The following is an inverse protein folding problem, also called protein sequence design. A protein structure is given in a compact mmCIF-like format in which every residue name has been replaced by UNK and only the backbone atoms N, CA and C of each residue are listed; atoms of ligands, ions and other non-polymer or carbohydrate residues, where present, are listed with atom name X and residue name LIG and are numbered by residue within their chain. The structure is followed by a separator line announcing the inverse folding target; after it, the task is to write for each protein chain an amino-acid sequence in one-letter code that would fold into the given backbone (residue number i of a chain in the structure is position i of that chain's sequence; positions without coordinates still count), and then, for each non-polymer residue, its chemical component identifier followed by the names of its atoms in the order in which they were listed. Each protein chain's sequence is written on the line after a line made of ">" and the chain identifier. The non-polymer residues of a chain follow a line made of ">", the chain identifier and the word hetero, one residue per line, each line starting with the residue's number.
data_IF_969785042925
#
_entry.id   IF_969785042925
#
_cell.length_a   1.000
_cell.length_b   1.000
_cell.length_c   1.000
_cell.angle_alpha   90.00
_cell.angle_beta   90.00
_cell.angle_gamma   90.00
#
_symmetry.space_group_name_H-M   'P 1'
#
loop_
_entity.id
_entity.type
_entity.pdbx_description
1 polymer ?
#
# COMPACT_ATOMS: atom_id res chain seq x y z
N UNK A 1 11.79 -23.82 -31.78
CA UNK A 1 13.07 -24.24 -31.26
C UNK A 1 13.66 -22.52 -32.30
N UNK A 2 12.91 -21.51 -31.64
CA UNK A 2 13.79 -20.35 -32.06
C UNK A 2 14.77 -20.40 -31.51
N UNK A 3 16.20 -19.92 -32.22
CA UNK A 3 17.62 -20.23 -31.44
C UNK A 3 18.02 -18.74 -31.65
N UNK A 4 17.12 -18.26 -30.67
CA UNK A 4 17.73 -17.04 -29.90
C UNK A 4 18.51 -17.26 -28.63
N UNK A 5 20.04 -17.33 -29.06
CA UNK A 5 20.70 -17.22 -27.84
C UNK A 5 20.26 -16.75 -26.40
N UNK A 6 20.44 -17.30 -25.46
CA UNK A 6 19.73 -16.97 -24.39
C UNK A 6 20.60 -15.42 -24.07
N UNK A 7 20.57 -14.42 -23.68
CA UNK A 7 21.56 -13.42 -23.32
C UNK A 7 22.05 -13.82 -22.06
N UNK A 8 23.53 -13.58 -22.12
CA UNK A 8 24.08 -13.95 -21.24
C UNK A 8 24.32 -13.49 -19.61
N UNK A 9 23.13 -12.99 -19.19
CA UNK A 9 22.83 -11.76 -18.34
C UNK A 9 21.32 -13.07 -17.42
N UNK A 10 21.98 -12.71 -16.51
CA UNK A 10 20.66 -13.24 -15.34
C UNK A 10 20.36 -12.37 -14.66
N UNK A 11 19.32 -12.29 -13.86
CA UNK A 11 18.74 -10.71 -13.11
C UNK A 11 17.64 -11.53 -12.12
N UNK A 12 18.54 -11.40 -10.67
CA UNK A 12 17.80 -11.84 -9.42
C UNK A 12 17.20 -10.74 -8.71
N UNK A 13 16.12 -10.74 -8.30
CA UNK A 13 15.39 -9.65 -7.38
C UNK A 13 15.18 -10.28 -5.78
N UNK A 14 15.60 -9.35 -4.89
CA UNK A 14 15.27 -10.26 -4.10
C UNK A 14 14.22 -9.02 -3.58
N UNK A 15 12.84 -9.01 -2.65
CA UNK A 15 12.12 -8.43 -2.27
C UNK A 15 12.59 -8.43 -0.91
N UNK A 16 12.04 -6.96 -0.24
CA UNK A 16 11.92 -7.26 1.54
C UNK A 16 13.81 -7.26 2.09
N UNK A 17 14.92 -7.17 0.88
CA UNK A 17 16.12 -7.09 1.13
C UNK A 17 16.23 -5.92 2.77
N UNK A 18 15.59 -5.61 3.58
CA UNK A 18 15.82 -5.00 4.91
C UNK A 18 15.19 -6.24 6.10
N UNK A 19 14.58 -6.80 5.27
CA UNK A 19 14.36 -7.93 6.82
C UNK A 19 15.43 -8.97 6.91
N UNK A 20 16.50 -8.64 5.93
CA UNK A 20 17.62 -9.97 5.95
C UNK A 20 18.71 -9.30 7.46
N UNK A 21 19.09 -11.07 7.93
CA UNK A 21 19.93 -10.31 8.96
C UNK A 21 21.43 -10.02 8.79
N UNK A 22 22.36 -9.10 8.87
CA UNK A 22 23.42 -8.52 8.50
C UNK A 22 24.56 -10.17 8.42
N UNK A 23 24.06 -11.14 8.42
CA UNK A 23 25.01 -11.80 8.54
C UNK A 23 25.07 -12.54 6.95
N UNK A 24 23.42 -12.64 6.84
CA UNK A 24 23.14 -13.22 5.23
C UNK A 24 23.24 -11.94 4.14
N UNK A 25 23.18 -10.90 4.74
CA UNK A 25 23.38 -9.57 3.68
C UNK A 25 24.92 -9.50 3.04
N UNK A 26 25.55 -10.09 4.42
CA UNK A 26 27.67 -10.01 4.43
C UNK A 26 27.50 -11.24 3.44
N UNK A 27 26.80 -12.75 3.28
CA UNK A 27 27.03 -13.39 2.81
C UNK A 27 26.73 -13.21 0.58
N UNK A 28 25.38 -12.84 1.12
CA UNK A 28 24.81 -11.81 -0.52
C UNK A 28 26.28 -11.31 -0.75
N UNK A 29 26.57 -10.27 -0.19
CA UNK A 29 27.89 -9.41 -0.92
C UNK A 29 28.82 -10.26 -1.60
N UNK A 30 29.17 -11.14 -0.77
CA UNK A 30 30.20 -12.17 -1.69
C UNK A 30 29.57 -13.10 -2.52
N UNK A 31 28.44 -12.97 -2.73
CA UNK A 31 28.08 -13.91 -4.07
C UNK A 31 27.97 -12.80 -5.04
N UNK A 32 27.45 -11.47 -4.78
CA UNK A 32 27.25 -10.19 -5.56
C UNK A 32 28.65 -9.98 -6.61
N UNK A 33 30.23 -10.29 -5.66
CA UNK A 33 30.97 -10.07 -5.66
C UNK A 33 31.53 -10.87 -6.66
N UNK A 34 30.74 -12.33 -6.58
CA UNK A 34 32.07 -13.33 -7.32
C UNK A 34 30.89 -13.19 -8.66
N UNK A 35 29.42 -12.97 -8.74
CA UNK A 35 28.81 -13.49 -9.59
C UNK A 35 28.51 -12.20 -10.83
N UNK A 36 29.51 -11.01 -10.33
CA UNK A 36 29.23 -10.10 -11.17
C UNK A 36 29.48 -9.98 -12.72
N UNK A 37 29.99 -11.26 -13.32
CA UNK A 37 30.08 -11.31 -14.70
C UNK A 37 28.79 -11.57 -15.35
N UNK A 38 27.98 -12.71 -14.63
CA UNK A 38 26.87 -13.43 -15.28
C UNK A 38 25.86 -12.78 -14.46
N UNK A 39 25.52 -12.24 -13.47
CA UNK A 39 24.15 -11.87 -12.76
C UNK A 39 24.09 -10.38 -12.66
N UNK A 40 22.72 -9.93 -12.44
CA UNK A 40 22.64 -8.52 -11.88
C UNK A 40 21.55 -9.06 -11.04
N UNK A 41 22.09 -8.04 -9.72
CA UNK A 41 21.04 -7.98 -8.29
C UNK A 41 20.17 -6.52 -8.16
N UNK A 42 19.14 -7.08 -8.10
CA UNK A 42 17.58 -5.64 -8.15
C UNK A 42 17.21 -5.99 -6.23
N UNK A 43 17.95 -5.23 -5.31
CA UNK A 43 17.31 -5.36 -4.28
C UNK A 43 16.22 -4.19 -3.82
N UNK A 44 14.84 -4.76 -3.02
CA UNK A 44 14.03 -4.05 -3.72
C UNK A 44 13.74 -3.86 -1.50
N UNK A 45 13.93 -2.74 -0.70
CA UNK A 45 13.76 -2.42 0.66
C UNK A 45 13.04 -1.31 1.03
N UNK A 46 12.29 -0.97 1.61
CA UNK A 46 11.54 -0.18 2.55
C UNK A 46 12.73 0.79 2.95
N UNK A 47 13.52 0.45 4.10
CA UNK A 47 14.38 0.76 4.64
C UNK A 47 15.65 0.74 4.63
N UNK A 48 16.12 1.93 3.83
CA UNK A 48 17.62 1.85 3.17
C UNK A 48 19.11 1.41 3.89
N UNK A 49 18.93 2.13 5.30
CA UNK A 49 19.05 2.24 6.90
C UNK A 49 19.67 0.77 7.16
N UNK A 50 18.75 -0.20 6.72
CA UNK A 50 19.01 -1.61 7.26
C UNK A 50 19.83 -2.56 6.05
N UNK A 51 20.06 -1.88 5.09
CA UNK A 51 21.36 -2.25 4.14
C UNK A 51 22.78 -2.20 4.17
N UNK A 52 23.62 -2.77 4.22
CA UNK A 52 24.62 -2.68 5.13
C UNK A 52 25.57 -1.69 3.75
N UNK A 53 26.25 -0.70 4.41
CA UNK A 53 27.10 -0.18 3.59
C UNK A 53 28.00 -0.30 2.22
N UNK A 54 28.58 -2.21 2.26
CA UNK A 54 29.21 -2.56 1.30
C UNK A 54 28.25 -2.91 0.40
N UNK A 55 27.03 -3.31 0.58
CA UNK A 55 25.93 -3.54 -0.52
C UNK A 55 25.31 -1.98 -1.03
N UNK A 56 25.34 -1.35 -0.64
CA UNK A 56 24.93 -0.30 -0.96
C UNK A 56 25.80 0.55 -1.73
N UNK A 57 26.97 0.63 -1.59
CA UNK A 57 28.07 1.38 -2.25
C UNK A 57 28.21 0.83 -3.69
N UNK A 58 27.62 -0.82 -3.99
CA UNK A 58 27.90 -2.07 -4.99
C UNK A 58 26.71 -1.19 -6.25
N UNK A 59 25.74 -0.77 -5.36
CA UNK A 59 24.06 -0.99 -6.31
C UNK A 59 23.86 1.01 -6.37
N UNK A 60 23.18 0.74 -7.51
CA UNK A 60 22.53 2.26 -8.07
C UNK A 60 21.33 2.40 -7.11
N UNK A 61 20.73 3.92 -6.69
CA UNK A 61 20.21 3.29 -5.61
C UNK A 61 18.63 4.70 -6.23
N UNK A 62 17.27 4.06 -6.22
CA UNK A 62 16.31 4.56 -6.61
C UNK A 62 15.81 4.60 -5.37
N UNK A 63 15.11 5.79 -5.07
CA UNK A 63 13.93 6.34 -4.00
C UNK A 63 13.06 6.47 -4.65
N UNK A 64 12.20 5.14 -4.78
CA UNK A 64 10.43 5.73 -4.94
C UNK A 64 9.73 6.46 -3.68
N UNK A 65 9.14 7.49 -3.95
CA UNK A 65 8.57 8.29 -3.03
C UNK A 65 7.09 7.81 -3.30
N UNK A 66 5.99 7.80 -2.63
CA UNK A 66 4.45 8.11 -2.31
C UNK A 66 3.78 9.00 -3.09
N UNK A 67 3.14 8.88 -4.07
CA UNK A 67 2.41 9.28 -4.90
C UNK A 67 1.70 10.66 -4.63
N UNK A 68 1.51 11.93 -5.15
CA UNK A 68 0.92 13.10 -4.83
C UNK A 68 -1.17 12.23 -5.72
N UNK A 69 -1.55 12.77 -4.45
CA UNK A 69 -3.27 12.32 -4.52
C UNK A 69 -3.40 12.79 -5.83
N UNK A 70 -2.71 13.84 -6.32
CA UNK A 70 -3.25 14.37 -8.17
C UNK A 70 -3.41 13.27 -9.18
N UNK A 71 -1.90 12.30 -8.99
CA UNK A 71 -1.71 11.48 -9.97
C UNK A 71 -2.77 10.15 -9.28
N UNK A 72 -2.46 10.03 -8.20
CA UNK A 72 -3.26 8.40 -7.88
C UNK A 72 -5.08 9.03 -8.25
N UNK A 73 -5.53 10.03 -8.09
CA UNK A 73 -6.86 10.16 -8.85
C UNK A 73 -7.00 9.75 -10.42
N UNK A 74 -5.94 10.52 -10.58
CA UNK A 74 -5.75 10.43 -12.19
C UNK A 74 -5.92 8.89 -12.75
N UNK A 75 -4.83 8.02 -11.99
CA UNK A 75 -4.40 6.77 -12.10
C UNK A 75 -6.21 5.81 -12.03
N UNK A 76 -6.69 6.01 -10.64
CA UNK A 76 -7.64 5.29 -10.79
C UNK A 76 -9.20 5.40 -11.72
N UNK A 77 -9.06 6.88 -12.03
CA UNK A 77 -9.94 7.55 -12.93
C UNK A 77 -9.69 6.70 -14.62
N UNK A 78 -8.61 6.26 -14.91
CA UNK A 78 -8.04 6.01 -15.71
C UNK A 78 -8.85 3.94 -15.63
N UNK A 79 -7.86 3.55 -14.37
CA UNK A 79 -8.36 2.13 -14.30
C UNK A 79 -10.05 2.18 -14.69
N UNK A 80 -10.78 2.93 -13.66
CA UNK A 80 -12.79 2.87 -13.60
C UNK A 80 -13.04 2.74 -15.45
N UNK A 81 -12.60 3.58 -15.76
CA UNK A 81 -12.53 3.93 -16.90
C UNK A 81 -12.61 2.33 -18.23
N UNK A 82 -11.64 1.86 -18.06
CA UNK A 82 -10.33 1.04 -18.79
C UNK A 82 -11.95 -0.38 -18.43
N UNK A 83 -11.66 -0.49 -17.10
CA UNK A 83 -12.57 -1.81 -16.51
C UNK A 83 -14.25 -1.62 -16.32
N UNK A 84 -14.51 -0.21 -17.28
CA UNK A 84 -15.93 0.15 -17.09
C UNK A 84 -16.87 -0.06 -15.69
N UNK A 85 -16.10 0.54 -14.58
CA UNK A 85 -15.94 0.52 -13.66
C UNK A 85 -17.44 1.83 -12.72
N UNK A 86 -18.78 1.51 -12.42
CA UNK A 86 -19.21 3.44 -12.67
C UNK A 86 -18.66 3.57 -10.39
N UNK A 87 -18.69 4.97 -10.26
CA UNK A 87 -17.99 5.46 -9.43
C UNK A 87 -18.84 6.71 -9.23
N UNK A 88 -18.74 6.97 -7.70
CA UNK A 88 -18.86 8.61 -7.76
C UNK A 88 -18.15 8.92 -7.32
N UNK A 89 -17.71 10.47 -7.48
CA UNK A 89 -16.54 11.07 -7.11
C UNK A 89 -16.04 11.47 -5.68
N UNK A 90 -17.11 11.49 -4.57
CA UNK A 90 -17.26 11.27 -3.49
C UNK A 90 -15.89 9.46 -3.10
N UNK A 91 -16.35 8.54 -4.11
CA UNK A 91 -15.82 7.51 -3.67
C UNK A 91 -14.37 7.42 -4.00
N UNK A 92 -13.93 8.37 -4.97
CA UNK A 92 -12.82 8.34 -5.42
C UNK A 92 -11.57 9.10 -4.40
N UNK A 93 -12.39 10.36 -4.21
CA UNK A 93 -11.90 11.11 -3.05
C UNK A 93 -11.83 10.57 -1.83
N UNK A 94 -12.80 9.54 -1.20
CA UNK A 94 -12.26 8.86 0.06
C UNK A 94 -11.29 7.35 -0.56
N UNK A 95 -11.10 6.81 -1.66
CA UNK A 95 -9.82 6.13 -1.72
C UNK A 95 -8.54 6.43 -1.94
N UNK A 96 -8.57 7.58 -2.13
CA UNK A 96 -7.18 8.33 -2.56
C UNK A 96 -6.18 8.75 -0.64
N UNK A 97 -7.89 9.41 0.15
CA UNK A 97 -7.69 9.69 1.12
C UNK A 97 -7.01 8.51 2.02
N UNK A 98 -8.13 7.27 1.79
CA UNK A 98 -7.40 6.34 2.72
C UNK A 98 -6.55 5.65 2.20
N UNK A 99 -5.84 5.70 1.05
CA UNK A 99 -5.12 5.23 0.22
C UNK A 99 -3.49 5.71 0.94
N UNK A 100 -3.15 6.72 1.65
CA UNK A 100 -1.85 7.02 2.37
C UNK A 100 -0.92 7.75 1.18
N UNK A 101 -1.15 7.34 -0.40
CA UNK A 101 -0.49 7.63 -1.42
C UNK A 101 0.19 6.56 -1.58
N UNK A 102 -0.24 5.46 -1.23
CA UNK A 102 -0.04 3.91 -1.99
C UNK A 102 -1.22 3.33 -2.66
N UNK A 103 -0.69 3.52 -3.95
CA UNK A 103 -1.46 3.31 -5.49
C UNK A 103 -2.28 1.54 -5.20
N UNK A 104 -1.02 0.86 -4.79
CA UNK A 104 -1.48 -0.34 -4.27
C UNK A 104 -2.79 -0.96 -4.03
N UNK A 105 -2.60 -0.09 -2.50
CA UNK A 105 -3.58 -0.12 -1.68
C UNK A 105 -4.91 0.45 -2.41
N UNK A 106 -4.74 1.54 -2.84
CA UNK A 106 -6.05 2.19 -4.05
C UNK A 106 -6.74 1.38 -4.40
N UNK A 107 -5.81 0.92 -5.92
CA UNK A 107 -6.11 -0.23 -6.32
C UNK A 107 -6.82 -1.04 -5.62
N UNK A 108 -6.34 -2.24 -4.81
CA UNK A 108 -6.28 -3.48 -4.30
C UNK A 108 -8.10 -3.11 -3.47
N UNK A 109 -8.09 -2.03 -2.93
CA UNK A 109 -9.81 -1.32 -2.71
C UNK A 109 -10.63 -1.14 -3.58
N UNK A 110 -10.58 -0.48 -4.25
CA UNK A 110 -11.33 -0.44 -5.35
C UNK A 110 -12.04 -1.56 -6.24
N UNK A 111 -10.68 -2.76 -6.59
CA UNK A 111 -11.00 -3.69 -7.08
C UNK A 111 -11.69 -4.56 -5.89
N UNK A 112 -12.03 -4.75 -5.00
CA UNK A 112 -12.91 -5.22 -3.79
C UNK A 112 -13.79 -4.99 -3.73
N UNK A 113 -14.22 -3.15 -3.76
CA UNK A 113 -15.77 -2.63 -4.02
C UNK A 113 -16.00 -3.04 -5.35
N UNK A 114 -15.31 -3.04 -6.27
CA UNK A 114 -16.48 -3.36 -7.77
C UNK A 114 -16.50 -4.82 -7.90
N UNK A 115 -15.95 -5.91 -7.14
CA UNK A 115 -16.25 -7.26 -6.52
C UNK A 115 -17.43 -7.71 -5.70
N UNK A 116 -17.71 -6.84 -4.48
CA UNK A 116 -18.04 -6.62 -3.83
C UNK A 116 -19.43 -6.42 -3.85
N UNK A 117 -19.85 -5.34 -4.99
CA UNK A 117 -20.97 -4.43 -5.45
C UNK A 117 -21.90 -5.04 -6.27
N UNK A 118 -20.64 -6.10 -7.21
CA UNK A 118 -21.25 -6.09 -9.03
C UNK A 118 -21.21 -5.27 -9.85
N UNK A 119 -21.23 -5.52 -11.11
CA UNK A 119 -20.78 -5.08 -12.40
C UNK A 119 -21.90 -3.74 -12.56
N UNK A 120 -23.13 -4.13 -12.01
CA UNK A 120 -24.05 -3.02 -12.60
C UNK A 120 -24.13 -1.89 -11.30
N UNK A 121 -23.44 -1.59 -10.10
CA UNK A 121 -23.72 -0.83 -9.36
C UNK A 121 -22.39 -0.02 -8.83
N UNK A 122 -23.06 1.69 -8.81
CA UNK A 122 -22.06 2.41 -8.18
C UNK A 122 -21.43 2.22 -7.33
N UNK A 123 -19.92 2.58 -6.94
CA UNK A 123 -19.13 2.33 -5.75
C UNK A 123 -19.11 3.68 -4.98
N UNK A 124 -19.42 3.68 -3.78
CA UNK A 124 -19.88 4.64 -3.20
C UNK A 124 -18.82 5.05 -1.79
N UNK A 125 -18.89 5.96 -1.25
CA UNK A 125 -17.89 6.91 -0.41
C UNK A 125 -17.98 5.03 0.66
N UNK A 126 -19.48 5.13 1.16
CA UNK A 126 -19.68 4.07 2.35
C UNK A 126 -19.06 2.58 2.20
N UNK A 127 -18.68 2.47 0.68
CA UNK A 127 -18.14 0.98 0.57
C UNK A 127 -16.68 0.84 0.44
N UNK A 128 -16.28 1.76 0.70
CA UNK A 128 -14.30 2.51 1.01
C UNK A 128 -14.06 2.09 1.75
N UNK A 129 -14.94 2.73 3.06
CA UNK A 129 -15.20 3.21 4.33
C UNK A 129 -15.17 1.60 4.59
N UNK A 130 -16.30 0.99 4.69
CA UNK A 130 -16.23 -0.30 5.14
C UNK A 130 -15.52 -1.59 4.43
N UNK A 131 -14.97 -1.34 3.36
CA UNK A 131 -13.74 -2.31 2.82
C UNK A 131 -12.18 -1.56 3.70
N UNK A 132 -11.92 -0.45 3.73
CA UNK A 132 -10.83 -0.10 4.41
C UNK A 132 -10.65 0.01 5.87
N UNK A 133 -11.99 -0.35 6.74
CA UNK A 133 -12.00 -0.85 7.86
C UNK A 133 -11.62 0.57 8.96
N UNK A 134 -11.58 2.03 8.06
CA UNK A 134 -11.58 3.19 8.56
C UNK A 134 -12.40 3.82 9.45
N UNK A 135 -12.43 3.86 10.85
CA UNK A 135 -13.48 4.92 11.66
C UNK A 135 -14.19 5.82 11.35
N UNK A 136 -15.32 5.97 10.47
CA UNK A 136 -15.81 6.91 10.08
C UNK A 136 -15.78 8.33 11.00
N UNK A 137 -15.30 9.69 10.40
CA UNK A 137 -15.16 10.83 11.64
C UNK A 137 -16.13 10.61 12.26
N UNK A 138 -17.45 10.75 12.28
CA UNK A 138 -18.60 10.89 12.80
C UNK A 138 -18.23 10.29 14.01
N UNK A 139 -17.65 8.89 14.42
CA UNK A 139 -17.75 8.48 15.82
C UNK A 139 -16.01 9.44 16.66
N UNK A 140 -15.73 9.35 15.57
CA UNK A 140 -14.24 10.29 16.51
C UNK A 140 -14.31 11.81 16.96
N UNK A 141 -15.23 12.41 16.50
CA UNK A 141 -16.36 13.54 16.46
C UNK A 141 -17.28 13.41 17.59
N UNK A 142 -18.09 12.20 17.66
CA UNK A 142 -18.43 12.13 18.98
C UNK A 142 -18.02 11.52 20.28
N UNK A 143 -16.90 10.82 20.03
CA UNK A 143 -16.10 10.56 21.21
C UNK A 143 -15.39 11.83 21.93
N UNK A 144 -15.13 12.86 20.68
CA UNK A 144 -14.17 14.18 21.11
C UNK A 144 -15.35 14.71 21.99
N UNK A 145 -16.68 15.09 21.45
CA UNK A 145 -17.36 15.65 21.94
C UNK A 145 -17.93 15.10 23.38
N UNK A 146 -18.57 13.72 23.72
CA UNK A 146 -18.31 13.32 24.75
C UNK A 146 -17.61 13.36 25.77
N UNK A 147 -15.86 13.64 25.61
CA UNK A 147 -14.80 13.95 26.31
C UNK A 147 -14.80 15.05 26.35
N UNK A 148 -15.22 16.20 25.91
CA UNK A 148 -15.46 17.53 26.04
C UNK A 148 -16.57 17.94 27.80
N UNK A 149 -17.67 16.63 27.60
CA UNK A 149 -18.65 17.09 28.80
C UNK A 149 -18.35 16.35 30.17
N UNK A 150 -17.28 15.32 29.94
CA UNK A 150 -16.56 15.17 31.15
C UNK A 150 -17.73 14.62 32.23
N UNK A 151 -18.44 14.08 31.51
CA UNK A 151 -19.22 13.10 32.41
C UNK A 151 -18.94 11.07 31.74
N UNK A 152 -19.05 11.14 32.97
CA UNK A 152 -17.95 9.21 33.02
C UNK A 152 -19.24 8.20 32.58
N UNK A 153 -20.43 8.58 32.11
CA UNK A 153 -21.59 7.42 31.92
C UNK A 153 -21.68 7.25 30.02
N UNK A 154 -21.38 8.99 29.63
CA UNK A 154 -21.87 9.09 28.27
C UNK A 154 -20.61 8.34 27.82
N UNK A 155 -19.16 8.67 27.91
CA UNK A 155 -17.90 8.30 27.29
C UNK A 155 -18.33 6.53 27.61
N UNK A 156 -18.38 6.30 28.30
CA UNK A 156 -18.39 4.97 28.78
C UNK A 156 -19.35 4.14 27.70
N UNK A 157 -20.63 4.47 27.62
CA UNK A 157 -21.61 4.06 26.55
C UNK A 157 -21.09 4.25 25.25
N UNK A 158 -20.54 5.27 24.75
CA UNK A 158 -19.95 5.84 24.01
C UNK A 158 -18.69 4.67 22.92
N UNK A 159 -17.44 4.35 24.08
CA UNK A 159 -16.67 3.46 23.80
C UNK A 159 -17.22 1.96 23.57
N UNK A 160 -18.46 1.53 24.59
CA UNK A 160 -18.95 0.36 24.25
C UNK A 160 -19.98 0.13 22.99
N UNK A 161 -20.69 1.61 22.88
CA UNK A 161 -20.81 1.10 21.09
C UNK A 161 -20.29 1.06 20.12
N UNK A 162 -18.83 2.05 19.92
CA UNK A 162 -17.23 1.47 19.21
C UNK A 162 -16.85 0.20 19.01
N UNK A 163 -17.36 -0.16 20.17
CA UNK A 163 -16.35 -1.59 20.29
C UNK A 163 -17.25 -2.84 20.12
N UNK A 164 -18.87 -2.50 20.11
CA UNK A 164 -19.75 -3.26 19.22
C UNK A 164 -19.82 -3.29 17.98
N UNK A 165 -19.57 -1.71 17.31
CA UNK A 165 -19.44 -1.63 15.79
C UNK A 165 -17.97 -2.56 15.25
N UNK A 166 -17.14 -3.37 16.41
CA UNK A 166 -16.11 -4.26 15.38
C UNK A 166 -15.15 -3.21 14.47
N UNK A 167 -15.16 -1.85 14.89
CA UNK A 167 -13.91 -1.12 14.50
C UNK A 167 -12.40 -1.41 15.43
N UNK A 168 -11.79 -1.46 14.50
CA UNK A 168 -10.72 -2.29 14.94
C UNK A 168 -9.46 -1.02 15.64
#
# INVERSE_FOLDING_TARGET
>A
PDGTSCPPLKIVILDEADSMTNAAQSALRRTMEKETKTTRFCLICNYISCIIPPITSRCAKFRFKPLGEGMIRLRLEMICKEENVSYTPEAVTALVDASGGDLRRAITCLQSCARLKGADKKIEATDVAEMTGAVPNKWIEQFVESSRSNDYKTIESTVDQILYEAHP
#
